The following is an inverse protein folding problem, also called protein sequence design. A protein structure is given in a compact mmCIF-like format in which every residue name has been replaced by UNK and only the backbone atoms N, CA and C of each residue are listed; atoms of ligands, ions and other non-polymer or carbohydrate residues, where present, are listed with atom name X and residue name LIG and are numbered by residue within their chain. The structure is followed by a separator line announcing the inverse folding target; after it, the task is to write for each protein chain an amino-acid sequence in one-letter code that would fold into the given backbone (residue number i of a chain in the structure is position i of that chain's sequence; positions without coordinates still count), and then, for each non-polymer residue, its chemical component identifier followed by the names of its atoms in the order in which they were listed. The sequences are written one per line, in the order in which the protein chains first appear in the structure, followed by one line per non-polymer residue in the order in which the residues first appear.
data_IF_324261149942
#
_entry.id   IF_324261149942
#
_cell.length_a   1.000
_cell.length_b   1.000
_cell.length_c   1.000
_cell.angle_alpha   90.00
_cell.angle_beta   90.00
_cell.angle_gamma   90.00
#
_symmetry.space_group_name_H-M   'P 1'
#
loop_
_entity.id
_entity.type
_entity.pdbx_description
1 polymer ?
#
# COMPACT_ATOMS: atom_id res chain seq x y z
N UNK A 1 -19.43 -12.37 -41.39
CA UNK A 1 -19.11 -13.06 -39.58
C UNK A 1 -18.01 -12.05 -38.89
N UNK A 2 -18.10 -11.71 -37.63
CA UNK A 2 -16.99 -10.67 -37.05
C UNK A 2 -16.82 -11.73 -36.75
N UNK A 3 -15.40 -12.12 -36.42
CA UNK A 3 -14.74 -13.16 -35.30
C UNK A 3 -14.77 -12.19 -34.48
N UNK A 4 -15.32 -12.99 -33.11
CA UNK A 4 -14.77 -12.12 -31.30
C UNK A 4 -13.65 -12.86 -31.53
N UNK A 5 -12.64 -11.86 -31.30
CA UNK A 5 -11.56 -12.85 -30.98
C UNK A 5 -11.78 -12.74 -29.23
N UNK A 6 -11.97 -13.90 -28.72
CA UNK A 6 -11.66 -14.48 -27.08
C UNK A 6 -10.39 -13.97 -26.48
N UNK A 7 -9.94 -12.52 -26.36
CA UNK A 7 -8.97 -12.34 -25.54
C UNK A 7 -8.82 -13.28 -24.19
N UNK A 8 -7.96 -14.29 -23.93
CA UNK A 8 -8.01 -15.51 -23.08
C UNK A 8 -7.09 -14.75 -22.13
N UNK A 9 -7.25 -14.15 -21.44
CA UNK A 9 -6.60 -13.67 -19.44
C UNK A 9 -5.06 -14.83 -19.52
N UNK A 10 -3.98 -14.03 -19.58
CA UNK A 10 -2.53 -14.61 -19.29
C UNK A 10 -2.86 -16.00 -17.80
N UNK A 11 -2.01 -16.55 -17.02
CA UNK A 11 -2.21 -16.42 -15.74
C UNK A 11 -1.79 -15.32 -14.93
N UNK A 12 -0.86 -14.72 -15.45
CA UNK A 12 -0.27 -13.40 -15.00
C UNK A 12 -0.80 -12.64 -14.57
N UNK A 13 -2.03 -12.36 -15.92
CA UNK A 13 -3.03 -11.49 -15.36
C UNK A 13 -3.89 -11.63 -14.61
N UNK A 14 -4.15 -13.12 -14.67
CA UNK A 14 -5.36 -13.67 -13.31
C UNK A 14 -4.76 -13.58 -12.10
N UNK A 15 -3.77 -13.67 -11.97
CA UNK A 15 -2.89 -13.51 -10.59
C UNK A 15 -2.69 -12.09 -10.30
N UNK A 16 -2.59 -11.28 -10.56
CA UNK A 16 -3.07 -10.12 -10.50
C UNK A 16 -4.04 -9.31 -10.35
N UNK A 17 -5.30 -9.49 -10.91
CA UNK A 17 -6.57 -9.24 -10.64
C UNK A 17 -7.08 -10.50 -9.11
N UNK A 18 -6.76 -11.32 -8.96
CA UNK A 18 -6.49 -11.84 -7.94
C UNK A 18 -6.25 -11.47 -6.37
N UNK A 19 -4.42 -10.75 -7.00
CA UNK A 19 -3.87 -10.18 -5.90
C UNK A 19 -5.01 -8.90 -5.50
N UNK A 20 -4.75 -7.73 -6.48
CA UNK A 20 -6.36 -7.02 -6.76
C UNK A 20 -7.47 -6.80 -5.49
N UNK A 21 -8.03 -7.91 -6.21
CA UNK A 21 -9.31 -8.35 -5.30
C UNK A 21 -9.11 -9.06 -3.64
N UNK A 22 -7.77 -9.34 -3.46
CA UNK A 22 -7.33 -9.73 -2.12
C UNK A 22 -7.21 -8.64 -1.74
N UNK A 23 -5.98 -7.31 -2.02
CA UNK A 23 -6.02 -5.72 -1.81
C UNK A 23 -7.33 -5.35 -1.15
N UNK A 24 -8.12 -5.43 -1.86
CA UNK A 24 -9.62 -4.18 -1.87
C UNK A 24 -10.10 -5.10 -1.09
N UNK A 25 -10.93 -6.80 -0.64
CA UNK A 25 -11.45 -6.82 0.47
C UNK A 25 -10.84 -6.78 1.41
N UNK A 26 -9.33 -6.71 1.66
CA UNK A 26 -8.78 -6.75 3.21
C UNK A 26 -8.70 -5.58 3.61
N UNK A 27 -8.40 -4.42 2.56
CA UNK A 27 -8.60 -3.13 3.57
C UNK A 27 -9.83 -3.02 3.78
N UNK A 28 -11.04 -2.69 2.85
CA UNK A 28 -12.59 -2.96 3.84
C UNK A 28 -12.68 -3.39 4.60
N UNK A 29 -11.93 -4.52 4.95
CA UNK A 29 -12.30 -5.56 5.89
C UNK A 29 -12.06 -5.11 7.16
N UNK A 30 -10.36 -4.19 7.22
CA UNK A 30 -10.18 -3.26 8.14
C UNK A 30 -10.30 -2.21 8.45
N UNK A 31 -11.71 -1.57 7.21
CA UNK A 31 -12.19 -0.01 7.44
C UNK A 31 -11.45 0.62 6.53
N UNK A 32 -10.36 0.36 6.12
CA UNK A 32 -9.60 1.73 5.31
C UNK A 32 -10.76 1.90 4.17
N UNK A 33 -10.81 3.25 3.94
CA UNK A 33 -11.41 4.27 3.04
C UNK A 33 -11.09 4.73 2.03
N UNK A 34 -9.27 5.55 2.94
CA UNK A 34 -9.15 6.87 1.74
C UNK A 34 -7.61 6.21 0.90
N UNK A 35 -7.31 5.14 1.02
CA UNK A 35 -5.86 4.86 0.49
C UNK A 35 -5.91 3.12 0.40
N UNK A 36 -5.32 3.32 -1.27
CA UNK A 36 -5.07 1.83 -1.80
C UNK A 36 -3.63 1.04 -1.85
N UNK A 37 -3.57 0.18 -1.61
CA UNK A 37 -2.58 -0.73 -1.50
C UNK A 37 -2.08 -1.28 -2.97
N UNK A 38 -1.41 -0.66 -3.41
CA UNK A 38 -0.42 -0.79 -4.68
C UNK A 38 0.62 -1.41 -4.59
N UNK A 39 1.49 -2.32 -3.71
CA UNK A 39 2.56 -3.01 -3.93
C UNK A 39 2.68 -4.34 -4.47
N UNK A 40 2.94 -4.81 -5.26
CA UNK A 40 2.37 -6.24 -5.70
C UNK A 40 3.56 -7.18 -6.31
N UNK A 41 3.25 -8.61 -5.97
CA UNK A 41 4.19 -9.66 -5.86
C UNK A 41 5.33 -9.27 -6.89
N UNK A 42 5.37 -8.58 -8.01
CA UNK A 42 6.48 -8.08 -8.48
C UNK A 42 7.73 -7.15 -8.23
N UNK A 43 6.83 -6.42 -6.69
CA UNK A 43 7.74 -5.45 -5.97
C UNK A 43 9.08 -6.27 -5.04
N UNK A 44 9.53 -5.48 -4.45
CA UNK A 44 10.78 -6.14 -3.57
C UNK A 44 10.51 -7.19 -2.57
N UNK A 45 8.86 -6.67 -1.61
CA UNK A 45 8.31 -7.48 -1.02
C UNK A 45 8.17 -8.80 -1.61
N UNK A 46 7.58 -8.85 -2.70
CA UNK A 46 7.06 -9.98 -3.21
C UNK A 46 5.55 -10.15 -2.77
N UNK A 47 4.82 -11.50 -2.93
CA UNK A 47 3.54 -11.55 -2.53
C UNK A 47 3.59 -11.34 -0.98
N UNK A 48 2.70 -10.24 -1.21
CA UNK A 48 1.86 -9.72 0.32
C UNK A 48 0.93 -10.14 1.04
N UNK A 49 0.69 -11.21 1.98
CA UNK A 49 -0.17 -11.53 2.82
C UNK A 49 -0.26 -10.72 4.38
N UNK A 50 -1.89 -9.93 4.73
CA UNK A 50 -1.24 -8.40 5.49
C UNK A 50 -1.77 -9.26 6.44
N UNK A 51 -1.59 -10.70 7.13
CA UNK A 51 -1.67 -11.30 8.64
C UNK A 51 -0.42 -11.85 8.62
N UNK A 52 0.32 -11.74 7.76
CA UNK A 52 2.08 -11.86 8.02
C UNK A 52 2.43 -10.97 8.21
N UNK A 53 3.83 -11.80 9.25
CA UNK A 53 4.61 -10.37 9.93
C UNK A 53 5.31 -9.55 8.67
N UNK A 54 5.68 -8.53 8.76
CA UNK A 54 6.62 -7.63 7.90
C UNK A 54 7.80 -7.35 8.39
N UNK A 55 8.63 -7.07 7.33
CA UNK A 55 10.43 -7.15 7.79
C UNK A 55 10.72 -6.12 8.61
N UNK A 56 10.41 -4.70 8.75
CA UNK A 56 10.55 -3.65 8.69
C UNK A 56 11.16 -3.31 10.44
N UNK A 57 11.21 -4.66 11.64
CA UNK A 57 11.48 -4.28 12.93
C UNK A 57 10.49 -3.82 13.84
N UNK A 58 10.22 -3.61 14.91
CA UNK A 58 9.48 -3.15 16.10
C UNK A 58 9.26 -1.96 16.62
N UNK A 59 10.43 -1.27 16.10
CA UNK A 59 10.01 0.18 16.00
C UNK A 59 10.17 0.99 14.80
N UNK A 60 9.30 0.83 14.00
CA UNK A 60 8.94 1.05 12.58
C UNK A 60 7.91 2.20 12.63
N UNK A 61 7.88 3.50 11.69
CA UNK A 61 6.99 4.22 11.46
C UNK A 61 7.18 4.91 10.37
N UNK A 62 5.49 5.34 9.96
CA UNK A 62 5.45 6.07 8.64
C UNK A 62 5.72 7.11 8.39
N UNK A 63 6.49 7.96 7.56
CA UNK A 63 6.42 8.90 7.29
C UNK A 63 5.97 9.37 5.87
N UNK A 64 5.01 9.81 5.56
CA UNK A 64 4.05 10.29 4.52
C UNK A 64 4.59 11.99 4.13
N UNK A 65 5.39 12.41 3.60
CA UNK A 65 5.97 13.80 3.14
C UNK A 65 6.01 14.25 1.85
N UNK A 66 5.33 15.85 1.81
CA UNK A 66 5.33 16.69 0.16
C UNK A 66 5.68 17.59 0.62
N UNK A 67 6.48 18.31 -0.03
CA UNK A 67 7.05 19.66 0.06
C UNK A 67 6.30 20.61 -1.00
N UNK A 68 5.81 19.47 -2.31
CA UNK A 68 5.56 20.73 -3.08
C UNK A 68 4.00 21.02 -3.81
N UNK A 69 2.74 19.65 -2.93
CA UNK A 69 2.02 19.07 -3.75
C UNK A 69 1.47 19.50 -2.25
N UNK A 70 0.53 20.40 -1.14
CA UNK A 70 0.29 20.87 0.05
C UNK A 70 1.39 20.36 1.09
N UNK A 71 1.82 21.05 1.39
CA UNK A 71 3.24 20.68 2.34
C UNK A 71 2.91 20.21 3.52
N UNK A 72 3.10 18.57 3.97
CA UNK A 72 2.59 18.17 4.73
C UNK A 72 4.20 16.89 5.18
N UNK A 73 4.23 16.75 6.31
CA UNK A 73 4.87 15.92 6.77
C UNK A 73 4.64 14.94 8.10
N UNK A 74 3.61 13.82 7.80
CA UNK A 74 3.40 13.29 9.12
C UNK A 74 4.13 12.13 9.38
N UNK A 75 4.12 11.48 11.01
CA UNK A 75 4.72 10.61 10.81
C UNK A 75 3.88 9.85 12.33
N UNK A 76 3.85 8.33 12.19
CA UNK A 76 2.95 7.60 12.37
C UNK A 76 3.58 5.91 13.20
N UNK A 77 3.53 6.03 14.09
CA UNK A 77 3.54 4.64 14.69
C UNK A 77 3.16 3.52 14.13
N UNK A 78 3.73 2.58 14.20
CA UNK A 78 3.09 1.08 13.50
C UNK A 78 2.98 0.56 14.65
N UNK A 79 1.65 0.55 15.40
CA UNK A 79 1.36 -0.64 16.62
C UNK A 79 1.16 -2.13 16.22
N UNK A 80 1.60 -2.84 15.67
CA UNK A 80 1.84 -4.37 14.93
C UNK A 80 2.68 -4.35 14.19
N UNK A 81 2.87 -5.87 14.18
CA UNK A 81 4.02 -6.79 13.11
C UNK A 81 3.20 -7.04 12.05
N UNK A 82 2.31 -6.95 11.73
CA UNK A 82 1.52 -7.68 10.39
C UNK A 82 1.88 -6.67 9.00
N UNK A 83 1.47 -7.09 7.98
CA UNK A 83 1.53 -6.11 6.80
C UNK A 83 0.18 -5.15 6.59
N UNK A 84 -0.48 -5.61 7.48
CA UNK A 84 -1.91 -4.95 7.76
C UNK A 84 -2.00 -3.95 8.57
N UNK A 85 -0.85 -4.08 9.69
CA UNK A 85 -0.83 -2.83 10.30
C UNK A 85 0.01 -2.07 9.68
N UNK A 86 1.22 -1.57 9.17
CA UNK A 86 1.57 -0.68 8.66
C UNK A 86 0.67 -0.30 7.41
N UNK A 87 -0.83 -1.08 6.92
CA UNK A 87 -1.33 -0.80 5.62
C UNK A 87 -2.68 0.71 6.75
N UNK A 88 -2.37 -0.03 8.27
CA UNK A 88 -3.43 0.98 9.03
C UNK A 88 -2.55 2.44 9.39
N UNK A 89 -1.29 2.18 9.56
CA UNK A 89 0.00 3.26 9.60
C UNK A 89 -0.23 4.11 8.11
N UNK A 90 -0.20 3.89 7.40
CA UNK A 90 0.03 4.32 6.15
C UNK A 90 -1.46 5.34 5.99
N UNK A 91 -2.34 4.71 5.71
CA UNK A 91 -3.92 5.66 5.92
C UNK A 91 -3.91 6.33 6.75
N UNK A 92 -3.84 6.06 8.00
CA UNK A 92 -3.49 7.39 8.91
C UNK A 92 -2.68 8.50 8.73
N UNK A 93 -1.39 8.20 8.53
CA UNK A 93 -0.46 9.35 7.96
C UNK A 93 -0.92 10.05 6.52
N UNK A 94 -1.78 9.66 5.91
CA UNK A 94 -2.18 10.11 4.30
C UNK A 94 -3.55 11.10 4.92
N UNK A 95 -4.38 10.12 5.80
CA UNK A 95 -5.72 11.12 6.23
C UNK A 95 -5.19 12.23 6.92
N UNK A 96 -4.37 11.99 7.78
CA UNK A 96 -3.72 13.74 8.74
C UNK A 96 -3.21 14.07 7.93
N UNK A 97 -2.50 14.11 6.40
CA UNK A 97 -1.98 14.84 5.75
C UNK A 97 -2.88 16.06 5.06
N UNK A 98 -3.92 15.17 5.40
CA UNK A 98 -5.05 16.03 4.68
C UNK A 98 -4.79 15.59 2.47
N UNK A 99 -4.09 14.97 2.57
CA UNK A 99 -3.84 14.26 1.08
C UNK A 99 -4.92 12.95 0.59
N UNK A 100 -5.48 14.22 -0.72
CA UNK A 100 -6.93 13.70 -1.28
C UNK A 100 -5.72 13.24 -2.34
N UNK A 101 -4.53 13.47 -2.93
CA UNK A 101 -4.46 13.07 -4.01
C UNK A 101 -3.67 11.67 -4.04
N UNK A 102 -2.60 11.97 -3.41
CA UNK A 102 -1.79 10.29 -3.43
C UNK A 102 -2.06 9.53 -2.56
N UNK A 103 -3.06 9.09 -2.75
CA UNK A 103 -3.53 7.60 -2.27
C UNK A 103 -3.20 5.97 -2.21
N UNK A 104 -2.65 6.01 -3.37
CA UNK A 104 -1.86 4.54 -3.72
C UNK A 104 -0.71 4.38 -3.09
N UNK A 105 -1.01 3.30 -2.49
CA UNK A 105 0.73 3.18 -1.57
C UNK A 105 1.17 2.52 -2.75
N UNK A 106 2.60 2.91 -3.05
CA UNK A 106 3.48 2.02 -3.92
C UNK A 106 5.03 1.49 -3.98
N UNK A 107 4.91 1.72 -2.55
CA UNK A 107 6.52 1.66 -1.81
C UNK A 107 6.75 1.94 -0.55
N UNK A 108 8.04 1.59 -0.06
CA UNK A 108 8.44 2.37 1.29
C UNK A 108 9.67 2.38 0.87
N UNK A 109 10.47 3.64 1.50
CA UNK A 109 11.70 3.58 1.48
C UNK A 109 12.01 3.79 2.54
N UNK A 110 13.29 3.20 2.91
CA UNK A 110 13.88 2.94 4.36
C UNK A 110 14.84 4.22 4.66
N UNK A 111 13.83 5.14 5.94
CA UNK A 111 15.27 6.57 6.01
C UNK A 111 15.65 6.02 7.59
N UNK A 112 15.98 6.96 8.24
CA UNK A 112 17.32 6.66 9.21
C UNK A 112 16.31 6.47 10.49
N UNK A 113 16.90 5.21 11.77
CA UNK A 113 16.15 4.94 12.55
C UNK A 113 14.85 4.37 12.73
N UNK A 114 14.55 3.13 11.15
CA UNK A 114 13.47 2.82 11.10
C UNK A 114 12.46 3.14 10.61
N UNK A 115 12.38 4.94 10.16
CA UNK A 115 11.65 5.54 9.32
C UNK A 115 11.66 4.78 8.15
N UNK A 116 9.75 4.50 7.73
CA UNK A 116 9.49 3.96 6.26
C UNK A 116 8.71 4.98 5.37
N UNK A 117 9.58 5.53 4.65
CA UNK A 117 8.85 7.14 4.05
C UNK A 117 7.88 6.13 2.42
N UNK A 118 6.79 6.72 2.96
CA UNK A 118 6.00 6.45 1.76
C UNK A 118 6.39 6.82 0.00
N UNK A 119 6.44 5.96 -0.79
CA UNK A 119 5.82 6.54 -1.66
C UNK A 119 4.30 6.17 -2.32
N UNK A 120 3.94 7.16 -3.10
CA UNK A 120 2.61 7.29 -3.22
C UNK A 120 2.42 7.84 -4.52
N UNK A 121 1.20 6.87 -5.56
CA UNK A 121 0.88 7.20 -6.29
C UNK A 121 -0.89 8.17 -6.66
N UNK A 122 -1.32 8.46 -7.55
CA UNK A 122 -2.41 9.20 -7.84
C UNK A 122 -3.75 8.82 -8.93
#
# INVERSE_FOLDING_TARGET
MSNQETVQMSAEDQKFFAEMDYHSTYGKSIGIKETVWSIYADSEYGEIKFGNPHPFGDNAVIRHKCDVFGPYNELVEIKGKTWGDIWVAANKAIVRSGDQHHIYIEGFRQGPAGELRLQTGS
#
